data_IF_011780271779
#
_entry.id   IF_011780271779
#
_cell.length_a   1.000
_cell.length_b   1.000
_cell.length_c   1.000
_cell.angle_alpha   90.00
_cell.angle_beta   90.00
_cell.angle_gamma   90.00
#
_symmetry.space_group_name_H-M   'P 1'
#
loop_
_entity.id
_entity.type
_entity.pdbx_description
1 polymer ?
#
# COMPACT_ATOMS: atom_id res chain seq x y z
N UNK A 1 -27.94 20.28 -1.88
CA UNK A 1 -27.47 19.38 -2.49
C UNK A 1 -25.75 19.02 -2.88
N UNK A 2 -24.71 19.93 -3.26
CA UNK A 2 -23.48 20.24 -2.82
C UNK A 2 -22.94 19.52 -1.43
N UNK A 3 -23.41 19.58 -0.05
CA UNK A 3 -22.80 19.09 0.68
C UNK A 3 -23.13 17.85 0.92
N UNK A 4 -24.29 17.19 0.40
CA UNK A 4 -24.31 15.44 0.43
C UNK A 4 -23.68 15.18 -0.87
N UNK A 5 -22.92 15.06 -1.46
CA UNK A 5 -22.21 14.37 -2.58
C UNK A 5 -20.84 14.89 -2.31
N UNK A 6 -20.34 16.04 -1.51
CA UNK A 6 -19.15 16.25 -0.56
C UNK A 6 -19.30 15.04 0.62
N UNK A 7 -20.44 15.25 1.11
CA UNK A 7 -20.56 14.41 2.56
C UNK A 7 -20.12 12.77 2.42
N UNK A 8 -20.94 12.10 0.80
CA UNK A 8 -20.34 11.08 0.16
C UNK A 8 -19.44 10.78 -0.21
N UNK A 9 -18.51 11.77 -0.75
CA UNK A 9 -17.15 11.43 -1.22
C UNK A 9 -16.13 11.48 0.17
N UNK A 10 -16.40 12.40 1.38
CA UNK A 10 -15.76 12.24 2.38
C UNK A 10 -15.91 10.77 2.89
N UNK A 11 -17.01 9.99 3.18
CA UNK A 11 -17.93 9.01 3.89
C UNK A 11 -16.68 7.58 2.94
N UNK A 12 -16.96 7.92 1.96
CA UNK A 12 -15.55 6.86 0.91
C UNK A 12 -14.64 6.59 1.16
N UNK A 13 -13.73 8.21 1.11
CA UNK A 13 -12.37 8.34 1.66
C UNK A 13 -12.06 7.59 3.06
N UNK A 14 -12.69 8.03 3.92
CA UNK A 14 -13.04 7.35 5.47
C UNK A 14 -12.93 5.61 5.10
N UNK A 15 -13.51 5.27 4.28
CA UNK A 15 -13.40 3.73 3.89
C UNK A 15 -12.19 3.64 3.28
N UNK A 16 -11.33 4.12 2.65
CA UNK A 16 -10.57 3.87 1.75
C UNK A 16 -9.30 4.21 2.97
N UNK A 17 -9.03 5.32 3.66
CA UNK A 17 -8.27 4.98 5.04
C UNK A 17 -8.26 4.09 5.42
N UNK A 18 -9.31 4.03 6.22
CA UNK A 18 -9.77 2.47 6.93
C UNK A 18 -8.73 0.86 5.85
N UNK A 19 -9.10 1.14 5.22
CA UNK A 19 -8.41 -0.33 4.29
C UNK A 19 -6.62 -0.37 4.64
N UNK A 20 -6.26 1.23 3.77
CA UNK A 20 -5.11 1.47 4.01
C UNK A 20 -3.99 1.37 5.69
N UNK A 21 -4.92 1.54 6.85
CA UNK A 21 -4.21 1.10 8.17
C UNK A 21 -4.36 -0.87 8.40
N UNK A 22 -5.68 -0.95 8.10
CA UNK A 22 -5.72 -2.27 8.38
C UNK A 22 -5.22 -3.38 7.63
N UNK A 23 -4.64 -2.65 6.18
CA UNK A 23 -3.49 -3.39 5.50
C UNK A 23 -1.80 -3.57 5.99
N UNK A 24 -1.74 -2.43 6.14
CA UNK A 24 -0.34 -1.68 7.03
C UNK A 24 -0.34 -2.91 8.23
N UNK A 25 -1.57 -2.44 9.00
CA UNK A 25 -1.42 -3.31 10.19
C UNK A 25 -1.13 -5.01 9.68
N UNK A 26 -2.11 -5.40 8.62
CA UNK A 26 -2.18 -6.92 8.11
C UNK A 26 -0.97 -6.87 7.84
N UNK A 27 0.05 -6.26 6.74
CA UNK A 27 1.77 -6.56 6.77
C UNK A 27 2.26 -6.37 7.65
N UNK A 28 2.57 -5.59 8.81
CA UNK A 28 3.43 -6.15 10.06
C UNK A 28 2.74 -7.07 11.30
N UNK A 29 1.66 -7.50 11.11
CA UNK A 29 1.72 -8.47 11.50
C UNK A 29 1.83 -9.84 11.00
N UNK A 30 1.69 -9.69 9.50
CA UNK A 30 2.42 -11.20 8.88
C UNK A 30 3.35 -11.18 8.94
N UNK A 31 4.22 -10.69 9.03
CA UNK A 31 5.78 -10.30 9.63
C UNK A 31 6.38 -10.76 10.55
N UNK A 32 5.65 -10.41 11.53
CA UNK A 32 5.90 -10.63 12.81
C UNK A 32 5.25 -11.85 13.54
N UNK A 33 4.40 -12.64 12.77
CA UNK A 33 4.16 -13.72 12.72
C UNK A 33 5.10 -14.49 12.42
N UNK A 34 5.12 -14.52 11.10
CA UNK A 34 6.24 -15.08 10.12
C UNK A 34 7.73 -15.82 11.03
N UNK A 35 8.15 -14.20 11.87
CA UNK A 35 9.30 -14.26 12.52
C UNK A 35 9.39 -14.82 13.84
N UNK A 36 8.00 -14.71 14.30
CA UNK A 36 8.00 -16.02 15.51
C UNK A 36 8.18 -17.43 15.30
N UNK A 37 7.45 -17.67 14.00
CA UNK A 37 7.59 -19.17 13.92
C UNK A 37 8.91 -19.65 13.07
N UNK A 38 9.60 -18.91 12.59
CA UNK A 38 10.68 -19.09 12.17
C UNK A 38 11.80 -19.11 13.45
N UNK A 39 11.23 -18.07 14.96
CA UNK A 39 12.41 -18.43 15.79
C UNK A 39 12.02 -19.86 16.43
N UNK A 40 10.78 -19.85 16.57
CA UNK A 40 10.24 -21.46 16.81
C UNK A 40 11.01 -22.76 16.01
N UNK A 41 10.80 -22.90 14.78
CA UNK A 41 11.42 -23.56 13.85
C UNK A 41 13.08 -23.47 14.63
N UNK A 42 13.49 -22.41 15.07
CA UNK A 42 15.21 -22.06 15.32
C UNK A 42 15.04 -23.02 16.67
N UNK A 43 14.76 -22.35 17.68
CA UNK A 43 14.56 -23.07 18.94
C UNK A 43 13.97 -24.68 19.08
N UNK A 44 13.45 -25.43 18.04
CA UNK A 44 12.81 -26.65 18.19
C UNK A 44 14.23 -27.45 17.47
N UNK A 45 15.04 -26.67 16.87
CA UNK A 45 16.16 -27.70 15.76
C UNK A 45 17.37 -27.20 16.53
N UNK A 46 17.84 -26.20 17.89
CA UNK A 46 18.67 -26.08 18.65
C UNK A 46 18.29 -27.35 19.67
N UNK A 47 17.16 -27.80 20.55
CA UNK A 47 16.88 -28.75 21.20
C UNK A 47 16.82 -30.17 20.57
N UNK A 48 16.18 -30.46 19.50
CA UNK A 48 17.36 -31.53 18.55
C UNK A 48 18.54 -31.79 18.87
N UNK A 49 19.28 -30.93 18.67
CA UNK A 49 20.82 -31.07 18.35
C UNK A 49 21.39 -31.07 19.65
N UNK A 50 21.29 -30.86 21.09
CA UNK A 50 21.37 -31.31 22.15
C UNK A 50 21.02 -32.72 23.01
N UNK A 51 19.94 -32.83 22.16
CA UNK A 51 19.18 -34.43 22.93
C UNK A 51 19.70 -35.63 21.39
N UNK A 52 20.42 -35.33 21.15
CA UNK A 52 20.81 -36.36 19.75
C UNK A 52 22.56 -37.03 20.30
N UNK A 53 22.21 -38.57 20.38
CA UNK A 53 23.98 -38.89 19.79
C UNK A 53 24.14 -38.55 18.84
N UNK A 54 25.93 -38.81 18.98
CA UNK A 54 26.54 -38.01 17.26
C UNK A 54 26.60 -39.11 16.62
N UNK A 55 26.05 -40.01 16.31
CA UNK A 55 25.66 -41.17 15.36
C UNK A 55 24.62 -40.66 13.95
N UNK A 56 24.10 -39.10 13.80
CA UNK A 56 22.74 -39.18 13.28
C UNK A 56 22.98 -37.75 12.34
N UNK A 57 23.92 -37.69 10.90
CA UNK A 57 24.54 -36.42 10.14
C UNK A 57 23.61 -35.68 9.71
N UNK A 58 22.09 -35.49 9.90
CA UNK A 58 21.26 -35.08 9.40
C UNK A 58 20.83 -33.81 9.75
N UNK A 59 21.65 -32.90 10.71
CA UNK A 59 20.33 -31.93 11.28
C UNK A 59 21.68 -30.38 10.65
N UNK A 60 20.96 -30.19 9.96
CA UNK A 60 21.69 -28.83 9.44
C UNK A 60 21.37 -28.32 10.82
N UNK A 61 22.55 -27.35 11.05
CA UNK A 61 23.11 -26.34 11.96
C UNK A 61 22.16 -25.12 11.52
N UNK A 62 20.72 -24.95 11.73
CA UNK A 62 20.12 -24.05 11.02
C UNK A 62 20.00 -22.81 11.67
N UNK A 63 20.59 -21.61 11.03
CA UNK A 63 20.68 -20.27 11.31
C UNK A 63 19.36 -19.40 11.17
N UNK A 64 19.39 -18.31 10.99
CA UNK A 64 18.02 -17.45 11.05
C UNK A 64 18.60 -16.89 9.26
N UNK A 65 19.89 -16.98 9.03
CA UNK A 65 20.88 -16.80 7.75
C UNK A 65 19.77 -18.18 7.07
N UNK A 66 20.16 -19.19 7.41
CA UNK A 66 19.60 -20.57 6.63
C UNK A 66 18.16 -20.79 6.12
N UNK A 67 17.27 -19.78 7.46
CA UNK A 67 15.94 -19.92 7.19
C UNK A 67 15.43 -18.55 6.30
N UNK A 68 15.73 -17.59 6.34
CA UNK A 68 16.16 -16.21 5.16
C UNK A 68 16.57 -16.81 4.10
N UNK A 69 17.07 -17.69 3.69
CA UNK A 69 17.34 -17.92 2.25
C UNK A 69 16.71 -19.13 1.69
N UNK A 70 15.78 -19.55 2.57
CA UNK A 70 14.65 -20.62 1.61
C UNK A 70 13.72 -19.58 1.22
N UNK A 71 13.29 -20.58 0.22
CA UNK A 71 11.78 -19.96 -0.49
C UNK A 71 10.82 -20.11 0.12
N UNK A 72 9.11 -19.27 -0.03
CA UNK A 72 8.03 -19.32 0.64
C UNK A 72 7.18 -19.37 -0.67
N UNK A 73 6.85 -20.73 -0.60
CA UNK A 73 5.59 -20.90 -1.99
C UNK A 73 4.29 -20.93 -1.74
N UNK A 74 3.74 -20.14 -2.22
CA UNK A 74 1.84 -20.45 -1.81
C UNK A 74 1.48 -21.70 -3.30
N UNK A 75 0.97 -22.39 -2.08
CA UNK A 75 0.09 -23.24 -3.13
C UNK A 75 -1.21 -23.64 -2.71
N UNK A 76 -1.88 -24.93 -3.89
CA UNK A 76 -3.21 -25.36 -3.37
C UNK A 76 -3.12 -26.49 -3.73
N UNK A 77 -3.28 -27.51 -3.21
CA UNK A 77 -3.34 -29.08 -2.98
C UNK A 77 -2.11 -29.64 -2.50
N UNK A 78 -2.03 -30.63 -2.34
CA UNK A 78 -0.16 -31.33 -1.92
C UNK A 78 0.76 -31.60 -3.14
N UNK A 79 1.48 -31.46 -3.18
CA UNK A 79 2.45 -32.03 -3.85
C UNK A 79 2.22 -33.57 -4.39
N UNK A 80 1.94 -34.24 -3.82
CA UNK A 80 1.90 -35.60 -4.07
C UNK A 80 0.12 -35.70 -5.15
N UNK A 81 -0.76 -34.91 -4.89
CA UNK A 81 -2.05 -34.86 -5.84
C UNK A 81 -1.95 -33.92 -6.94
N UNK A 82 -2.88 -34.60 -7.71
CA UNK A 82 -3.10 -34.58 -9.52
C UNK A 82 -3.48 -32.76 -9.31
N UNK A 83 -4.23 -32.54 -8.36
CA UNK A 83 -4.39 -30.69 -8.31
C UNK A 83 -3.63 -29.72 -8.02
N UNK A 84 -2.62 -30.19 -7.74
CA UNK A 84 -1.22 -29.16 -6.95
C UNK A 84 -1.14 -27.97 -8.16
N UNK A 85 -1.23 -26.79 -7.60
CA UNK A 85 -0.63 -25.92 -8.00
C UNK A 85 0.00 -24.57 -7.43
N UNK A 86 1.13 -24.18 -8.30
CA UNK A 86 2.07 -23.16 -7.39
C UNK A 86 1.26 -21.69 -7.80
N UNK A 87 0.73 -20.95 -6.36
CA UNK A 87 -0.10 -19.55 -6.98
C UNK A 87 1.00 -18.66 -7.07
N UNK A 88 1.64 -18.49 -5.71
CA UNK A 88 2.70 -17.06 -5.83
C UNK A 88 3.75 -17.84 -5.43
N UNK A 89 5.53 -17.51 -5.85
CA UNK A 89 6.58 -17.04 -5.08
C UNK A 89 7.13 -16.44 -4.61
N UNK A 90 7.57 -16.05 -3.50
CA UNK A 90 8.20 -15.45 -2.69
C UNK A 90 9.70 -15.98 -3.10
N UNK A 91 11.14 -15.23 -3.60
CA UNK A 91 11.94 -16.18 -3.93
C UNK A 91 12.47 -16.22 -2.14
N UNK A 92 12.38 -15.63 -1.11
CA UNK A 92 13.24 -15.70 -0.02
C UNK A 92 12.23 -15.34 1.21
N UNK A 93 12.38 -16.06 2.37
CA UNK A 93 11.98 -15.78 3.43
C UNK A 93 11.70 -14.35 4.16
N UNK A 94 13.82 -14.19 3.62
CA UNK A 94 13.90 -12.47 3.83
C UNK A 94 13.13 -11.28 3.27
N UNK A 95 12.91 -11.84 1.87
CA UNK A 95 11.90 -10.69 1.37
C UNK A 95 10.77 -10.39 1.32
N UNK A 96 9.95 -11.78 1.99
CA UNK A 96 8.61 -11.90 2.72
C UNK A 96 9.13 -10.55 3.42
N UNK A 97 9.43 -10.90 4.85
CA UNK A 97 10.13 -10.03 5.79
C UNK A 97 10.15 -8.51 5.30
N UNK A 98 10.83 -8.06 4.48
CA UNK A 98 11.50 -7.00 3.67
C UNK A 98 10.01 -6.27 3.03
N UNK A 99 9.48 -6.91 2.30
CA UNK A 99 8.39 -6.67 1.74
C UNK A 99 7.01 -5.85 2.13
N UNK A 100 7.09 -6.71 3.52
CA UNK A 100 5.78 -6.32 4.96
C UNK A 100 6.26 -5.23 5.86
N UNK A 101 7.63 -5.46 5.33
CA UNK A 101 8.18 -4.04 6.71
C UNK A 101 7.47 -2.92 6.44
N UNK A 102 7.72 -1.76 7.40
CA UNK A 102 7.45 -0.64 7.04
C UNK A 102 8.41 0.03 6.16
N UNK A 103 7.78 0.87 4.63
CA UNK A 103 7.87 1.54 3.79
C UNK A 103 8.67 0.27 2.98
N UNK A 104 8.03 -1.18 2.94
CA UNK A 104 8.27 -2.09 2.54
C UNK A 104 7.51 -2.18 0.94
N UNK A 105 7.74 -2.80 0.29
CA UNK A 105 6.88 -3.04 -1.41
C UNK A 105 5.40 -3.15 -0.52
N UNK A 106 5.36 -3.69 -0.33
CA UNK A 106 3.79 -3.67 0.57
C UNK A 106 2.58 -2.60 1.08
N UNK A 107 4.06 -1.94 1.98
CA UNK A 107 3.07 -0.60 2.13
C UNK A 107 3.27 0.40 1.03
N UNK A 108 4.36 0.35 0.48
CA UNK A 108 4.71 1.31 -0.44
C UNK A 108 3.36 0.88 -1.89
N UNK A 109 3.13 -0.29 -1.81
CA UNK A 109 1.55 -0.77 -2.95
C UNK A 109 0.42 0.24 -2.35
N UNK A 110 -0.16 -0.27 -1.40
CA UNK A 110 -1.09 -0.27 -0.45
C UNK A 110 -1.42 1.44 -0.65
N UNK A 111 -0.32 2.52 -0.11
CA UNK A 111 -0.29 3.70 0.52
C UNK A 111 -0.10 4.78 -1.57
N UNK A 112 0.32 3.77 -2.46
CA UNK A 112 -0.02 4.32 -4.00
C UNK A 112 -1.11 3.88 -4.16
N UNK A 113 -1.73 3.33 -4.07
CA UNK A 113 -3.34 2.42 -4.64
C UNK A 113 -4.55 3.13 -3.58
N UNK A 114 -4.23 3.18 -2.65
CA UNK A 114 -5.19 4.22 -1.50
C UNK A 114 -5.25 5.66 -2.32
N UNK A 115 -3.89 6.72 -2.44
CA UNK A 115 -4.29 7.76 -3.50
C UNK A 115 -5.08 7.51 -4.35
N UNK A 116 -4.48 6.21 -5.42
CA UNK A 116 -5.13 6.50 -6.35
C UNK A 116 -6.53 6.38 -6.79
N UNK A 117 -6.76 5.40 -5.34
CA UNK A 117 -8.48 4.95 -5.32
C UNK A 117 -9.30 6.60 -5.39
N UNK A 118 -8.61 7.03 -4.00
CA UNK A 118 -9.45 8.70 -3.69
C UNK A 118 -9.67 9.66 -4.86
N UNK A 119 -8.52 9.73 -5.90
CA UNK A 119 -8.07 10.28 -6.93
C UNK A 119 -9.37 9.88 -8.00
N UNK A 120 -9.26 8.93 -8.11
CA UNK A 120 -10.19 7.63 -9.25
C UNK A 120 -11.78 7.85 -8.88
N UNK A 121 -12.45 7.94 -7.57
CA UNK A 121 -13.61 8.14 -7.24
C UNK A 121 -13.91 9.88 -7.29
N UNK A 122 -12.99 10.64 -6.68
CA UNK A 122 -12.97 11.57 -7.53
C UNK A 122 -13.48 12.26 -8.59
N UNK A 123 -12.83 12.02 -9.42
CA UNK A 123 -12.82 12.06 -10.49
C UNK A 123 -14.03 11.16 -11.60
N UNK A 124 -14.09 10.11 -11.57
CA UNK A 124 -15.48 9.29 -11.41
C UNK A 124 -16.32 9.60 -11.46
N UNK A 125 -16.77 10.02 -9.40
CA UNK A 125 -17.82 9.98 -8.84
C UNK A 125 -18.16 11.68 -8.55
N UNK A 126 -17.64 11.77 -7.76
CA UNK A 126 -17.69 13.30 -6.95
C UNK A 126 -17.48 14.68 -7.57
N UNK A 127 -16.33 14.53 -8.53
CA UNK A 127 -16.87 15.88 -10.09
C UNK A 127 -17.87 15.72 -10.98
N UNK A 128 -18.33 14.44 -11.51
CA UNK A 128 -19.07 14.33 -12.34
C UNK A 128 -20.81 14.93 -11.69
N UNK A 129 -20.90 14.20 -10.19
CA UNK A 129 -22.13 15.27 -9.81
C UNK A 129 -22.21 16.55 -9.29
N UNK A 130 -21.22 17.05 -8.85
CA UNK A 130 -20.69 18.50 -8.70
C UNK A 130 -21.17 19.22 -10.26
N UNK A 131 -20.43 18.43 -11.13
CA UNK A 131 -20.92 19.37 -12.60
C UNK A 131 -22.08 19.50 -12.95
N UNK A 132 -22.87 18.20 -12.93
CA UNK A 132 -24.26 17.98 -12.86
C UNK A 132 -25.52 19.05 -12.41
N UNK A 133 -24.74 19.26 -10.84
CA UNK A 133 -25.26 20.11 -10.22
C UNK A 133 -25.46 21.12 -10.49
N UNK A 134 -24.39 21.68 -11.06
CA UNK A 134 -24.21 23.15 -11.57
C UNK A 134 -24.48 23.65 -12.56
N UNK A 135 -25.22 22.64 -13.30
CA UNK A 135 -25.19 22.05 -15.10
C UNK A 135 -23.89 23.29 -15.99
N UNK A 136 -22.99 22.66 -15.83
CA UNK A 136 -21.91 23.24 -16.02
C UNK A 136 -21.03 21.97 -16.70
N UNK A 137 -20.33 21.79 -17.50
CA UNK A 137 -18.84 20.49 -17.86
C UNK A 137 -17.61 20.85 -16.65
N UNK A 138 -17.49 19.31 -16.36
CA UNK A 138 -16.83 18.96 -15.07
C UNK A 138 -15.18 19.52 -15.28
N UNK A 139 -14.90 20.06 -16.42
CA UNK A 139 -13.56 20.53 -16.83
C UNK A 139 -13.83 22.11 -15.59
N UNK A 140 -14.34 22.71 -15.61
CA UNK A 140 -14.76 23.96 -14.75
C UNK A 140 -15.04 23.41 -13.41
N UNK A 141 -15.16 22.10 -12.78
CA UNK A 141 -15.03 22.35 -11.20
C UNK A 141 -13.67 21.88 -10.80
N UNK A 142 -12.71 22.75 -10.28
CA UNK A 142 -11.52 22.04 -9.98
C UNK A 142 -11.27 22.64 -8.69
N UNK A 143 -10.10 21.50 -8.14
CA UNK A 143 -9.88 21.72 -6.59
C UNK A 143 -8.41 21.53 -6.66
N UNK A 144 -7.72 22.12 -5.72
CA UNK A 144 -5.89 22.19 -5.56
C UNK A 144 -5.60 20.89 -5.25
N UNK A 145 -6.30 20.31 -4.18
CA UNK A 145 -5.67 18.78 -3.64
C UNK A 145 -6.26 18.29 -4.43
N UNK A 146 -6.77 18.04 -5.37
CA UNK A 146 -6.78 16.96 -6.24
C UNK A 146 -5.74 16.81 -7.61
N UNK A 147 -5.93 18.45 -8.03
CA UNK A 147 -4.77 18.88 -8.55
C UNK A 147 -3.56 18.28 -8.13
N UNK A 148 -2.96 18.27 -7.41
CA UNK A 148 -2.10 17.76 -6.76
C UNK A 148 -1.90 16.67 -6.85
N UNK A 149 -2.82 15.46 -6.21
CA UNK A 149 -3.10 14.37 -6.44
C UNK A 149 -3.02 13.58 -7.90
N UNK A 150 -3.40 14.63 -8.80
CA UNK A 150 -4.04 14.18 -10.07
C UNK A 150 -1.66 14.07 -10.39
N UNK A 151 -1.35 14.61 -9.77
CA UNK A 151 0.60 15.29 -10.43
C UNK A 151 1.19 13.76 -10.07
N UNK A 152 0.79 13.57 -8.66
CA UNK A 152 1.30 12.21 -7.88
C UNK A 152 1.10 10.84 -8.51
N UNK A 153 -0.56 10.97 -8.66
CA UNK A 153 -0.66 9.88 -9.25
C UNK A 153 -0.20 9.35 -11.13
N UNK A 154 -0.18 10.42 -11.54
CA UNK A 154 0.73 9.92 -12.99
C UNK A 154 1.63 9.83 -13.10
N UNK A 155 2.66 9.99 -11.98
CA UNK A 155 4.08 9.80 -11.76
C UNK A 155 4.15 8.33 -11.14
N UNK A 156 3.03 7.97 -10.33
CA UNK A 156 2.67 6.48 -10.01
C UNK A 156 2.39 5.47 -10.48
N UNK A 157 1.61 5.94 -11.94
CA UNK A 157 0.77 4.92 -12.93
C UNK A 157 1.45 5.03 -13.83
N UNK A 158 2.19 5.84 -14.10
CA UNK A 158 2.83 5.72 -15.85
C UNK A 158 4.54 5.94 -15.44
N UNK A 159 5.30 6.33 -14.20
CA UNK A 159 6.23 6.16 -14.29
C UNK A 159 6.86 5.19 -13.54
N UNK A 160 6.11 4.31 -12.95
CA UNK A 160 6.80 3.42 -11.84
C UNK A 160 7.10 3.89 -10.27
N UNK A 161 5.98 5.19 -10.23
CA UNK A 161 6.61 5.98 -8.94
C UNK A 161 7.68 7.26 -8.67
N UNK A 162 8.33 7.02 -10.40
CA UNK A 162 9.20 8.20 -9.95
C UNK A 162 8.64 9.49 -10.25
N UNK A 163 8.53 10.80 -9.71
CA UNK A 163 8.17 11.93 -9.50
C UNK A 163 8.29 12.97 -10.74
N UNK A 164 7.66 13.07 -11.68
CA UNK A 164 7.78 13.78 -12.78
C UNK A 164 8.05 15.27 -12.75
N UNK A 165 7.99 16.13 -13.52
CA UNK A 165 8.42 17.91 -13.39
C UNK A 165 6.94 18.66 -13.23
N UNK A 166 5.84 17.67 -13.74
CA UNK A 166 4.63 18.26 -13.11
C UNK A 166 4.55 18.18 -11.20
N UNK A 167 5.10 17.52 -10.84
CA UNK A 167 4.91 17.61 -9.24
C UNK A 167 5.49 18.97 -8.68
N UNK A 168 6.52 19.79 -9.24
CA UNK A 168 6.73 21.21 -9.21
C UNK A 168 5.39 22.23 -8.84
N UNK A 169 4.27 21.61 -9.49
CA UNK A 169 2.71 22.81 -9.79
C UNK A 169 1.96 22.15 -8.64
N UNK A 170 2.56 21.23 -7.79
CA UNK A 170 1.86 21.03 -6.42
C UNK A 170 1.59 22.55 -5.83
N UNK A 171 0.38 22.63 -5.19
CA UNK A 171 -0.05 23.48 -4.49
C UNK A 171 -0.06 23.44 -2.88
N UNK A 172 -0.33 22.09 -2.75
CA UNK A 172 -1.25 21.39 -0.90
C UNK A 172 0.22 20.74 -0.55
N UNK A 173 0.73 20.12 -1.22
CA UNK A 173 1.78 18.88 -1.21
C UNK A 173 3.09 19.05 -1.91
N UNK A 174 4.12 19.71 -0.95
CA UNK A 174 5.47 19.95 -1.56
C UNK A 174 6.63 18.69 -1.15
N UNK A 175 5.97 17.43 -1.11
CA UNK A 175 7.00 16.47 -0.19
C UNK A 175 8.34 16.18 -1.44
N UNK A 176 7.94 16.28 -2.56
CA UNK A 176 8.57 15.46 -3.71
C UNK A 176 9.21 16.71 -4.97
N UNK A 177 10.02 16.54 -5.05
CA UNK A 177 11.24 17.25 -6.56
C UNK A 177 11.16 15.95 -7.13
N UNK A 178 11.48 16.74 -8.75
CA UNK A 178 11.48 16.11 -9.97
C UNK A 178 12.52 14.82 -10.05
N UNK A 179 12.17 13.53 -10.36
CA UNK A 179 13.55 12.48 -9.82
C UNK A 179 13.44 11.48 -8.74
N UNK A 180 12.28 12.22 -7.71
CA UNK A 180 12.27 11.86 -6.10
C UNK A 180 11.56 10.48 -6.56
N UNK A 181 11.75 9.23 -5.88
CA UNK A 181 10.57 8.32 -5.94
C UNK A 181 9.82 8.10 -4.91
N UNK A 182 8.50 8.45 -5.28
CA UNK A 182 7.06 8.59 -4.66
C UNK A 182 6.91 7.29 -3.63
N UNK A 183 6.60 7.47 -2.34
CA UNK A 183 6.00 6.63 -1.85
C UNK A 183 5.05 7.15 -0.69
N UNK A 184 3.74 7.00 -0.72
CA UNK A 184 2.87 7.15 0.07
C UNK A 184 2.94 6.22 1.59
N UNK A 185 3.76 7.14 2.30
CA UNK A 185 3.58 6.63 4.18
C UNK A 185 2.40 7.02 4.80
N UNK A 186 2.06 6.86 5.60
CA UNK A 186 1.41 6.89 6.87
C UNK A 186 0.63 8.51 7.50
N UNK A 187 2.24 9.25 7.47
CA UNK A 187 1.91 10.71 7.56
C UNK A 187 1.70 11.13 6.73
N UNK A 188 1.95 11.13 5.58
CA UNK A 188 1.89 11.30 4.08
C UNK A 188 -0.04 10.91 3.87
N UNK A 189 -0.28 10.24 3.95
CA UNK A 189 -1.50 9.43 4.06
C UNK A 189 -2.77 10.97 4.72
N UNK A 190 -2.17 10.57 6.25
CA UNK A 190 -3.18 11.48 6.82
C UNK A 190 -2.95 13.10 6.34
N UNK A 191 -1.72 13.42 6.10
CA UNK A 191 -2.43 15.09 5.67
C UNK A 191 -3.15 15.18 4.50
N UNK A 192 -3.01 13.65 3.47
CA UNK A 192 -4.01 13.88 2.35
C UNK A 192 -5.73 13.89 2.59
N UNK A 193 -5.71 13.15 3.86
CA UNK A 193 -7.33 12.87 4.51
C UNK A 193 -7.58 13.95 5.34
N UNK A 194 -6.58 14.55 5.99
CA UNK A 194 -6.84 15.93 6.83
C UNK A 194 -7.40 16.95 5.71
N UNK A 195 -6.07 17.46 4.67
CA UNK A 195 -6.61 18.31 3.49
C UNK A 195 -7.95 18.53 3.01
N UNK A 196 -8.19 17.38 2.78
CA UNK A 196 -9.68 16.76 2.09
C UNK A 196 -10.79 17.09 3.09
N UNK A 197 -10.80 16.21 4.60
CA UNK A 197 -11.49 16.72 5.25
C UNK A 197 -11.70 18.42 6.27
N UNK A 198 -10.70 18.69 6.08
CA UNK A 198 -10.43 20.22 6.39
C UNK A 198 -11.46 21.55 5.53
N UNK A 199 -11.28 20.72 4.18
CA UNK A 199 -11.23 21.91 3.11
C UNK A 199 -13.11 21.58 2.86
N UNK A 200 -13.47 20.88 3.42
CA UNK A 200 -15.42 20.86 3.40
C UNK A 200 -15.79 21.35 2.55
N UNK A 201 -16.46 22.38 2.52
CA UNK A 201 -17.48 22.68 1.20
C UNK A 201 -16.40 23.46 0.47
N UNK A 202 -15.09 23.59 0.31
CA UNK A 202 -14.15 24.68 -0.23
C UNK A 202 -13.41 23.60 -0.92
N UNK A 203 -13.22 22.42 -0.83
CA UNK A 203 -12.79 21.64 -1.44
C UNK A 203 -13.05 21.58 -3.00
N UNK A 204 -13.43 22.07 -3.58
CA UNK A 204 -13.98 22.48 -5.25
C UNK A 204 -14.23 23.90 -4.99
N UNK A 205 -13.77 24.56 -6.37
CA UNK A 205 -14.26 25.71 -7.12
C UNK A 205 -14.30 25.66 -8.32
N UNK A 206 -15.70 26.59 -9.16
CA UNK A 206 -16.11 26.59 -10.39
C UNK A 206 -15.00 27.70 -10.69
N UNK A 207 -14.70 27.20 -11.84
CA UNK A 207 -13.75 28.32 -12.70
C UNK A 207 -14.59 29.16 -13.87
N UNK A 208 -14.33 30.13 -13.92
CA UNK A 208 -15.17 30.97 -14.91
C UNK A 208 -14.41 30.14 -16.31
#
# INVERSE_FOLDING_TARGET
>A
MPKSIIKEYIETIDSLYGVFFDSCQGFESAKNTFQKSQLETLRRNQELEKNKKPSNPTIYHTTIEALDSACLIYSKGDKSEDNYRRLHYCPTQDEYKKRNSPEGENYRFIGNMTLISIFEYWESSCRNKLASHHNIHRKYIKSHIMGDLRHIRNSIIHHRGIALPEINKCKTFGWYKENDGIFIDGDQMEDIISAIKESKLELYYVAK
#
